data_IF_881633072251
#
_entry.id   IF_881633072251
#
_cell.length_a   1.000
_cell.length_b   1.000
_cell.length_c   1.000
_cell.angle_alpha   90.00
_cell.angle_beta   90.00
_cell.angle_gamma   90.00
#
_symmetry.space_group_name_H-M   'P 1'
#
loop_
_entity.id
_entity.type
_entity.pdbx_description
1 polymer ?
#
# COMPACT_ATOMS: atom_id res chain seq x y z
N UNK A 1 20.98 33.00 -1.55
CA UNK A 1 19.89 32.00 -0.39
C UNK A 1 19.22 31.62 -0.76
N UNK A 2 19.56 31.00 -2.82
CA UNK A 2 17.91 30.92 -3.35
C UNK A 2 17.96 29.34 -3.84
N UNK A 3 19.19 28.72 -3.45
CA UNK A 3 19.35 27.33 -4.10
C UNK A 3 18.61 26.29 -3.26
N UNK A 4 19.10 26.62 -1.80
CA UNK A 4 18.86 25.45 -0.61
C UNK A 4 17.38 25.74 -0.64
N UNK A 5 16.60 27.11 -0.61
CA UNK A 5 14.96 27.43 -0.48
C UNK A 5 14.31 26.63 -1.64
N UNK A 6 14.47 26.34 -2.68
CA UNK A 6 14.16 25.73 -4.01
C UNK A 6 14.03 24.32 -3.54
N UNK A 7 15.74 23.69 -3.18
CA UNK A 7 15.77 22.48 -2.80
C UNK A 7 14.98 21.47 -1.83
N UNK A 8 14.43 22.59 -0.90
CA UNK A 8 13.76 22.40 0.19
C UNK A 8 12.05 22.08 -0.21
N UNK A 9 11.52 23.25 -1.34
CA UNK A 9 10.56 22.90 -1.59
C UNK A 9 10.21 21.69 -2.60
N UNK A 10 11.16 21.42 -3.73
CA UNK A 10 11.42 20.60 -4.80
C UNK A 10 11.17 18.80 -3.49
N UNK A 11 12.19 18.57 -2.64
CA UNK A 11 12.09 18.10 -1.45
C UNK A 11 10.57 17.26 -0.63
N UNK A 12 9.84 18.67 -0.54
CA UNK A 12 8.61 18.42 0.13
C UNK A 12 7.49 17.92 -1.39
N UNK A 13 7.68 18.76 -2.49
CA UNK A 13 6.48 18.12 -3.42
C UNK A 13 6.93 16.61 -3.98
N UNK A 14 7.76 16.50 -3.86
CA UNK A 14 8.24 14.60 -4.00
C UNK A 14 7.92 14.10 -2.94
N UNK A 15 7.85 14.33 -1.70
CA UNK A 15 7.25 13.61 -0.67
C UNK A 15 5.88 13.64 -1.02
N UNK A 16 4.93 14.89 -1.45
CA UNK A 16 3.99 15.31 -1.47
C UNK A 16 3.33 14.44 -2.42
N UNK A 17 3.69 14.21 -3.41
CA UNK A 17 3.75 13.17 -4.47
C UNK A 17 3.72 12.00 -4.52
N UNK A 18 4.13 11.32 -3.65
CA UNK A 18 4.83 10.22 -3.37
C UNK A 18 3.83 9.53 -2.27
N UNK A 19 3.01 10.63 -1.59
CA UNK A 19 1.73 10.17 -1.07
C UNK A 19 0.61 9.95 -0.97
N UNK A 20 0.82 11.23 -2.52
CA UNK A 20 -1.03 11.40 -2.44
C UNK A 20 -0.51 10.44 -3.71
N UNK A 21 0.21 9.87 -4.76
CA UNK A 21 0.34 8.45 -5.25
C UNK A 21 -0.11 6.86 -4.53
N UNK A 22 0.81 6.57 -3.45
CA UNK A 22 0.28 5.77 -2.38
C UNK A 22 -1.33 6.20 -1.83
N UNK A 23 -1.79 7.02 -1.94
CA UNK A 23 -3.45 7.07 -1.62
C UNK A 23 -4.06 7.26 -2.93
N UNK A 24 -3.36 7.19 -3.80
CA UNK A 24 -4.74 7.12 -5.14
C UNK A 24 -4.51 5.58 -5.56
N UNK A 25 -2.76 5.14 -5.18
CA UNK A 25 -2.80 3.38 -6.27
C UNK A 25 -3.96 3.00 -5.64
N UNK A 26 -4.76 2.12 -6.94
CA UNK A 26 -5.53 1.22 -6.63
C UNK A 26 -4.53 -0.47 -6.05
N UNK A 27 -3.23 -0.35 -6.19
CA UNK A 27 -2.78 -1.49 -5.54
C UNK A 27 -2.40 -1.67 -4.41
N UNK A 28 -2.26 -2.24 -3.30
CA UNK A 28 -1.99 -2.59 -1.72
C UNK A 28 -0.71 -3.71 -2.10
N UNK A 29 0.32 -2.90 -1.63
CA UNK A 29 1.78 -3.72 -1.65
C UNK A 29 1.76 -4.36 -0.34
N UNK A 30 2.88 -5.66 -0.10
CA UNK A 30 3.00 -6.44 0.84
C UNK A 30 3.08 -5.81 2.41
N UNK A 31 3.95 -5.07 2.18
CA UNK A 31 4.41 -3.78 3.53
C UNK A 31 3.38 -3.26 3.92
N UNK A 32 1.90 -2.40 3.16
CA UNK A 32 1.14 -2.13 3.70
C UNK A 32 0.27 -3.28 4.02
N UNK A 33 -0.07 -4.51 3.76
CA UNK A 33 -0.59 -5.38 4.13
C UNK A 33 -0.03 -6.09 5.43
N UNK A 34 1.42 -6.13 5.68
CA UNK A 34 1.67 -6.58 6.72
C UNK A 34 1.76 -5.29 7.74
N UNK A 35 1.57 -3.87 7.41
CA UNK A 35 1.51 -3.15 8.56
C UNK A 35 -0.53 -3.28 8.89
N UNK A 36 -1.02 -3.28 7.92
CA UNK A 36 -2.65 -3.99 8.30
C UNK A 36 -2.93 -4.57 9.07
N UNK A 37 -2.37 -5.90 9.18
CA UNK A 37 -2.70 -7.54 9.45
C UNK A 37 -1.97 -7.52 10.91
N UNK A 38 -0.64 -6.79 11.13
CA UNK A 38 0.26 -6.93 11.96
C UNK A 38 1.18 -8.63 12.23
N UNK A 39 1.30 -9.19 10.77
CA UNK A 39 1.17 -10.54 10.38
C UNK A 39 3.23 -10.44 9.49
N UNK A 40 3.23 -11.78 9.80
CA UNK A 40 4.68 -11.80 8.55
C UNK A 40 4.08 -11.88 7.28
N UNK A 41 5.09 -12.18 5.99
CA UNK A 41 4.87 -12.61 5.02
C UNK A 41 4.47 -13.55 4.54
N UNK A 42 4.80 -14.73 5.93
CA UNK A 42 4.46 -16.34 5.74
C UNK A 42 2.86 -16.88 6.10
N UNK A 43 2.50 -15.65 6.52
CA UNK A 43 1.47 -15.52 6.84
C UNK A 43 0.30 -15.16 6.12
N UNK A 44 0.78 -14.15 5.69
CA UNK A 44 -0.15 -13.50 4.58
C UNK A 44 -0.52 -14.56 3.61
N UNK A 45 0.74 -15.09 2.82
CA UNK A 45 0.72 -16.11 2.36
C UNK A 45 -0.39 -17.20 2.51
N UNK A 46 -0.21 -18.13 3.69
CA UNK A 46 -0.91 -19.16 4.20
C UNK A 46 -2.61 -18.64 4.01
N UNK A 47 -3.09 -16.89 4.72
CA UNK A 47 -3.83 -16.61 4.60
C UNK A 47 -4.42 -16.80 3.27
N UNK A 48 -3.73 -16.57 2.47
CA UNK A 48 -4.32 -16.08 0.49
C UNK A 48 -4.67 -17.68 0.07
N UNK A 49 -3.73 -18.65 0.48
CA UNK A 49 -4.00 -19.98 0.20
C UNK A 49 -5.12 -20.84 0.36
N UNK A 50 -5.24 -20.01 2.24
CA UNK A 50 -6.49 -20.40 2.55
C UNK A 50 -7.58 -19.83 1.98
N UNK A 51 -8.03 -18.85 1.21
CA UNK A 51 -9.15 -18.03 0.48
C UNK A 51 -9.73 -17.33 2.03
N UNK A 52 -8.45 -16.87 2.97
CA UNK A 52 -9.38 -15.95 3.91
C UNK A 52 -9.11 -14.19 3.85
N UNK A 53 -8.40 -14.21 2.37
CA UNK A 53 -8.35 -12.64 2.17
C UNK A 53 -8.26 -12.77 0.75
N UNK A 54 -8.38 -11.43 0.18
CA UNK A 54 -8.02 -11.42 -1.82
C UNK A 54 -7.11 -12.15 -2.06
N UNK A 55 -7.17 -12.33 -3.27
CA UNK A 55 -5.66 -13.04 -4.34
C UNK A 55 -4.83 -11.71 -4.59
N UNK A 56 -3.59 -11.73 -4.54
CA UNK A 56 -2.73 -11.07 -5.36
C UNK A 56 -2.29 -10.94 -6.61
N UNK A 57 -2.33 -10.16 -7.42
CA UNK A 57 -2.04 -9.82 -8.80
C UNK A 57 -0.32 -9.17 -8.81
N UNK A 58 -0.32 -10.14 -9.25
CA UNK A 58 1.84 -9.40 -9.55
C UNK A 58 2.30 -8.98 -8.20
N UNK A 59 2.19 -9.89 -7.39
CA UNK A 59 2.59 -9.30 -5.85
C UNK A 59 1.61 -8.38 -5.43
N UNK A 60 0.50 -7.60 -5.69
CA UNK A 60 -0.13 -6.63 -5.02
C UNK A 60 -1.81 -7.01 -5.13
N UNK A 61 -2.30 -6.54 -4.04
CA UNK A 61 -3.31 -6.67 -3.81
C UNK A 61 -4.31 -5.60 -4.55
N UNK A 62 -5.72 -5.45 -5.16
CA UNK A 62 -6.32 -4.92 -5.63
C UNK A 62 -7.43 -3.95 -4.30
N UNK A 63 -7.01 -2.77 -4.08
CA UNK A 63 -7.23 -2.01 -2.77
C UNK A 63 -8.91 -2.13 -2.75
N UNK A 64 -9.61 -2.21 -3.82
CA UNK A 64 -11.63 -2.19 -4.07
C UNK A 64 -11.86 -3.49 -3.49
N UNK A 65 -11.12 -4.86 -4.32
CA UNK A 65 -11.38 -5.91 -3.79
C UNK A 65 -11.33 -6.35 -2.11
N UNK A 66 -10.04 -5.84 -2.01
CA UNK A 66 -9.35 -6.00 -0.45
C UNK A 66 -10.69 -4.99 0.80
N UNK A 67 -11.13 -4.14 0.11
CA UNK A 67 -12.06 -3.16 0.67
C UNK A 67 -13.61 -4.03 1.32
N UNK A 68 -13.74 -4.31 0.01
CA UNK A 68 -15.34 -5.06 -0.12
C UNK A 68 -14.73 -6.20 0.81
N UNK A 69 -14.10 -6.98 0.65
CA UNK A 69 -13.72 -8.33 1.84
C UNK A 69 -13.36 -7.48 2.94
N UNK A 70 -13.07 -6.69 3.55
CA UNK A 70 -12.84 -6.38 4.54
C UNK A 70 -14.08 -5.39 4.94
N UNK A 71 -15.37 -5.14 4.21
CA UNK A 71 -16.67 -4.70 4.91
C UNK A 71 -17.53 -6.28 4.25
N UNK A 72 -17.21 -7.03 4.18
CA UNK A 72 -18.47 -8.52 3.88
C UNK A 72 -17.96 -9.43 4.86
N UNK A 73 -17.08 -8.94 5.83
CA UNK A 73 -16.61 -10.17 6.52
C UNK A 73 -17.36 -10.27 8.14
#
# INVERSE_FOLDING_TARGET
MTDTALLSVVNLLVAEVARLSAALSPWVGSDEMLARYGVTIKTLAAMEKRGEIPYRVRGRWLRSELLEWEITK
#
